data_IF_872470400886
#
_entry.id   IF_872470400886
#
_cell.length_a   1.000
_cell.length_b   1.000
_cell.length_c   1.000
_cell.angle_alpha   90.00
_cell.angle_beta   90.00
_cell.angle_gamma   90.00
#
_symmetry.space_group_name_H-M   'P 1'
#
loop_
_entity.id
_entity.type
_entity.pdbx_description
1 polymer ?
#
# COMPACT_ATOMS: atom_id res chain seq x y z
N UNK A 1 -13.49 12.59 -13.82
CA UNK A 1 -13.34 13.16 -13.05
C UNK A 1 -13.42 11.97 -12.03
N UNK A 2 -13.99 11.00 -12.16
CA UNK A 2 -14.71 9.56 -11.81
C UNK A 2 -13.64 8.64 -11.38
N UNK A 3 -12.55 8.62 -12.11
CA UNK A 3 -11.53 7.77 -12.16
C UNK A 3 -10.20 8.03 -11.47
N UNK A 4 -10.05 9.62 -11.11
CA UNK A 4 -8.34 10.22 -10.60
C UNK A 4 -9.59 9.76 -9.02
N UNK A 5 -10.96 10.11 -8.77
CA UNK A 5 -11.36 9.61 -7.55
C UNK A 5 -11.62 8.34 -7.23
N UNK A 6 -12.04 7.43 -8.06
CA UNK A 6 -11.73 6.23 -7.26
C UNK A 6 -10.44 5.29 -7.30
N UNK A 7 -9.32 6.09 -8.54
CA UNK A 7 -7.97 5.58 -8.15
C UNK A 7 -7.66 6.21 -6.86
N UNK A 8 -7.78 7.62 -6.19
CA UNK A 8 -7.36 7.99 -4.63
C UNK A 8 -7.99 7.33 -3.27
N UNK A 9 -9.38 7.14 -3.99
CA UNK A 9 -10.19 6.21 -2.84
C UNK A 9 -9.80 4.98 -2.68
N UNK A 10 -9.44 4.36 -3.44
CA UNK A 10 -9.14 2.86 -3.59
C UNK A 10 -7.42 2.86 -2.74
N UNK A 11 -6.94 4.02 -3.11
CA UNK A 11 -5.57 4.14 -2.56
C UNK A 11 -5.49 4.38 -1.02
N UNK A 12 -6.56 5.38 -0.86
CA UNK A 12 -6.59 5.72 0.85
C UNK A 12 -7.02 4.70 1.84
N UNK A 13 -7.96 4.14 1.33
CA UNK A 13 -8.42 2.34 1.74
C UNK A 13 -7.67 1.08 1.53
N UNK A 14 -6.46 1.17 0.38
CA UNK A 14 -5.58 0.19 0.77
C UNK A 14 -4.58 0.44 1.74
N UNK A 15 -4.05 2.14 2.20
CA UNK A 15 -3.69 2.33 3.09
C UNK A 15 -3.68 2.21 4.21
N UNK A 16 -4.92 2.73 4.57
CA UNK A 16 -5.65 2.84 5.76
C UNK A 16 -5.71 0.64 6.30
N UNK A 17 -6.42 -0.37 5.08
CA UNK A 17 -6.07 -1.22 5.32
C UNK A 17 -5.05 -1.81 5.86
N UNK A 18 -3.77 -1.67 4.97
CA UNK A 18 -1.79 -1.86 5.34
C UNK A 18 -1.80 -1.59 6.42
N UNK A 19 -1.79 -0.43 7.11
CA UNK A 19 -1.54 0.18 8.18
C UNK A 19 -2.17 -0.48 9.86
N UNK A 20 -3.65 -0.93 9.16
CA UNK A 20 -4.49 -1.35 10.00
C UNK A 20 -3.80 -2.51 10.70
N UNK A 21 -3.94 -3.64 9.29
CA UNK A 21 -3.09 -4.88 9.35
C UNK A 21 -1.85 -4.95 9.93
N UNK A 22 -0.82 -3.89 10.17
CA UNK A 22 0.60 -3.78 10.54
C UNK A 22 0.29 -3.31 11.94
N UNK A 23 -0.63 -2.78 12.65
CA UNK A 23 -0.83 -2.25 13.73
C UNK A 23 -1.36 -3.66 14.72
N UNK A 24 -2.55 -4.42 14.00
CA UNK A 24 -3.08 -5.24 14.08
C UNK A 24 -2.24 -6.47 14.34
N UNK A 25 -0.91 -6.82 13.44
CA UNK A 25 0.56 -7.61 13.95
C UNK A 25 1.51 -7.37 14.92
N UNK A 26 1.40 -5.98 14.94
CA UNK A 26 2.18 -5.23 16.12
C UNK A 26 1.47 -5.79 17.55
N UNK A 27 0.34 -5.28 17.76
CA UNK A 27 -0.39 -6.20 19.35
C UNK A 27 -0.58 -7.40 19.17
N UNK A 28 -0.97 -8.22 18.26
CA UNK A 28 -0.59 -9.52 18.52
C UNK A 28 0.81 -9.80 19.34
N UNK A 29 1.63 -9.67 18.71
CA UNK A 29 3.04 -9.87 18.74
C UNK A 29 3.53 -9.29 20.40
N UNK A 30 2.99 -8.39 20.64
CA UNK A 30 2.89 -7.39 21.83
C UNK A 30 2.15 -8.63 22.75
N UNK A 31 0.53 -8.50 22.84
CA UNK A 31 0.22 -9.33 23.68
C UNK A 31 0.37 -10.43 24.00
N UNK A 32 0.57 -11.36 23.24
CA UNK A 32 1.58 -12.93 23.21
C UNK A 32 2.87 -12.91 23.76
N UNK A 33 2.96 -12.73 25.07
CA UNK A 33 4.13 -13.44 25.80
C UNK A 33 4.61 -14.58 25.88
N UNK A 34 4.15 -15.63 25.18
CA UNK A 34 4.20 -16.91 25.00
C UNK A 34 4.72 -16.91 23.24
N UNK A 35 5.70 -16.12 22.65
CA UNK A 35 5.67 -16.82 21.59
C UNK A 35 7.03 -17.14 21.52
N UNK A 36 7.70 -18.25 21.30
CA UNK A 36 9.15 -18.60 21.18
C UNK A 36 9.63 -17.66 20.27
N UNK A 37 10.98 -17.39 20.90
CA UNK A 37 11.65 -16.10 20.12
C UNK A 37 12.12 -16.64 19.05
N UNK A 38 12.30 -18.14 18.47
CA UNK A 38 12.13 -18.01 16.83
C UNK A 38 11.04 -17.43 16.35
N UNK A 39 9.42 -17.45 16.69
CA UNK A 39 8.38 -17.19 15.98
C UNK A 39 8.45 -15.16 16.23
N UNK A 40 8.59 -14.86 16.54
CA UNK A 40 8.83 -13.44 17.34
C UNK A 40 9.85 -12.54 16.18
N UNK A 41 11.02 -13.37 16.01
CA UNK A 41 11.97 -13.05 14.75
C UNK A 41 11.28 -13.48 13.18
N UNK A 42 10.74 -14.45 13.41
CA UNK A 42 10.11 -14.80 12.21
C UNK A 42 8.53 -13.86 12.06
N UNK A 43 8.00 -13.15 12.68
CA UNK A 43 6.78 -12.13 12.79
C UNK A 43 7.37 -10.78 12.19
N UNK A 44 8.74 -10.49 13.01
CA UNK A 44 9.06 -9.69 12.49
C UNK A 44 9.83 -9.09 11.24
N UNK A 45 10.52 -10.50 10.67
CA UNK A 45 11.00 -10.42 9.51
C UNK A 45 9.95 -9.98 8.08
N UNK A 46 8.64 -10.95 8.67
CA UNK A 46 7.39 -10.75 8.17
C UNK A 46 6.88 -9.33 7.67
N UNK A 47 6.80 -8.63 8.87
CA UNK A 47 6.47 -7.35 8.73
C UNK A 47 7.40 -6.50 8.28
N UNK A 48 8.50 -6.82 8.71
CA UNK A 48 9.59 -5.70 7.54
C UNK A 48 9.06 -6.08 6.31
N UNK A 49 9.37 -7.44 5.62
CA UNK A 49 8.68 -7.37 4.33
C UNK A 49 7.54 -6.61 3.75
N UNK A 50 6.46 -6.91 4.82
CA UNK A 50 4.90 -6.35 4.05
C UNK A 50 4.81 -4.76 4.35
N UNK A 51 5.42 -4.21 5.39
CA UNK A 51 6.02 -2.50 5.12
C UNK A 51 6.85 -2.26 3.54
N UNK A 52 7.94 -3.13 3.42
CA UNK A 52 8.60 -2.54 2.33
C UNK A 52 7.68 -3.13 0.93
N UNK A 53 7.13 -4.20 0.86
CA UNK A 53 6.20 -4.47 -0.08
C UNK A 53 4.94 -3.32 -0.35
N UNK A 54 4.54 -2.83 0.78
CA UNK A 54 3.48 -1.64 0.87
C UNK A 54 3.71 -0.32 0.17
N UNK A 55 5.29 0.33 0.69
CA UNK A 55 5.71 1.33 0.73
C UNK A 55 6.18 1.40 -1.08
N UNK A 56 6.43 0.03 -1.39
CA UNK A 56 7.01 -0.35 -2.99
C UNK A 56 5.64 -0.39 -3.82
N UNK A 57 4.48 -0.82 -3.47
CA UNK A 57 3.44 -0.88 -4.81
C UNK A 57 2.77 0.69 -4.50
N UNK A 58 3.01 1.28 -3.34
CA UNK A 58 2.61 3.27 -2.94
C UNK A 58 3.26 3.91 -3.88
N UNK A 59 4.75 3.38 -3.83
CA UNK A 59 5.73 4.38 -4.75
C UNK A 59 5.60 3.89 -6.72
N UNK A 60 5.40 2.92 -6.74
CA UNK A 60 5.05 2.05 -8.06
C UNK A 60 3.70 2.78 -8.72
N UNK A 61 2.93 2.78 -7.82
CA UNK A 61 1.39 3.44 -7.86
C UNK A 61 1.11 5.06 -8.33
N UNK A 62 2.00 5.73 -7.16
CA UNK A 62 2.34 7.42 -7.64
C UNK A 62 2.83 7.55 -8.83
N UNK A 63 4.28 6.95 -9.35
CA UNK A 63 4.48 6.84 -10.55
C UNK A 63 4.08 6.17 -11.71
N UNK A 64 2.73 5.22 -11.56
CA UNK A 64 2.66 4.93 -13.01
C UNK A 64 1.08 5.98 -12.91
N UNK A 65 0.77 6.29 -11.70
CA UNK A 65 -0.63 7.53 -12.21
C UNK A 65 -0.25 8.63 -12.48
N UNK A 66 1.37 8.78 -12.98
CA UNK A 66 1.23 10.05 -13.78
C UNK A 66 2.06 9.79 -15.05
N UNK A 67 1.95 8.78 -15.38
CA UNK A 67 2.64 8.57 -16.60
C UNK A 67 0.92 8.40 -18.10
N UNK A 68 -0.12 8.70 -17.50
CA UNK A 68 -0.97 9.07 -18.79
C UNK A 68 -0.26 10.21 -19.42
N UNK A 69 0.28 9.80 -20.44
CA UNK A 69 0.35 10.70 -21.88
C UNK A 69 -1.47 11.44 -22.19
N UNK A 70 -1.87 12.35 -21.70
CA UNK A 70 -2.67 13.26 -21.95
C UNK A 70 -3.11 13.43 -23.45
N UNK A 71 -3.78 12.88 -24.49
CA UNK A 71 -3.31 12.74 -25.58
C UNK A 71 -3.87 13.72 -25.75
N UNK A 72 -3.41 14.87 -26.67
CA UNK A 72 -3.63 16.32 -26.54
C UNK A 72 -5.24 16.35 -27.62
N UNK A 73 -6.14 16.88 -27.15
CA UNK A 73 -7.08 17.12 -28.22
C UNK A 73 -6.98 16.43 -30.06
N UNK A 74 -7.28 15.35 -30.14
CA UNK A 74 -7.31 14.92 -31.59
C UNK A 74 -8.44 16.55 -32.16
N UNK A 75 -6.99 16.84 -33.27
CA UNK A 75 -7.59 18.21 -34.08
C UNK A 75 -8.48 17.60 -35.22
N UNK A 76 -9.82 18.16 -34.94
CA UNK A 76 -11.15 17.87 -35.74
C UNK A 76 -10.58 19.28 -36.80
N UNK A 77 -9.74 19.19 -37.82
CA UNK A 77 -9.70 20.53 -39.06
C UNK A 77 -10.75 20.22 -39.82
N UNK A 78 -10.99 21.27 -40.59
CA UNK A 78 -11.50 22.52 -40.06
C UNK A 78 -13.41 22.50 -40.06
#
# INVERSE_FOLDING_TARGET
MEFVLNFLLNYITLSVAGMAFVLILAVLIWKRKVLAFKDKKCLMALLVILVVYFAFILIVTITSGSIHPTGGPTPTSP
#
